data_IF_770721632829
#
_entry.id   IF_770721632829
#
_cell.length_a   1.000
_cell.length_b   1.000
_cell.length_c   1.000
_cell.angle_alpha   90.00
_cell.angle_beta   90.00
_cell.angle_gamma   90.00
#
_symmetry.space_group_name_H-M   'P 1'
#
loop_
_entity.id
_entity.type
_entity.pdbx_description
1 polymer ?
#
# COMPACT_ATOMS: atom_id res chain seq x y z
N UNK A 1 -3.73 -3.08 16.50
CA UNK A 1 -4.72 -2.66 14.80
C UNK A 1 -5.72 -2.25 14.90
N UNK A 2 -7.02 -3.28 14.96
CA UNK A 2 -7.79 -3.21 15.11
C UNK A 2 -8.86 -2.33 16.10
N UNK A 3 -8.15 -3.02 17.65
CA UNK A 3 -8.82 -2.03 18.71
C UNK A 3 -7.94 -0.39 18.67
N UNK A 4 -6.85 -0.63 18.48
CA UNK A 4 -6.19 0.20 18.73
C UNK A 4 -6.92 1.82 17.40
N UNK A 5 -7.48 0.83 16.59
CA UNK A 5 -8.43 2.63 15.67
C UNK A 5 -10.21 2.23 16.69
N UNK A 6 -10.38 1.54 17.35
CA UNK A 6 -11.59 1.91 17.71
C UNK A 6 -11.43 2.92 19.22
N UNK A 7 -10.09 2.55 20.02
CA UNK A 7 -10.09 3.83 20.87
C UNK A 7 -9.25 5.17 20.29
N UNK A 8 -9.28 5.18 18.99
CA UNK A 8 -8.62 6.48 18.47
C UNK A 8 -10.05 7.12 17.73
N UNK A 9 -10.78 6.52 17.97
CA UNK A 9 -12.20 7.55 17.41
C UNK A 9 -12.25 8.84 17.77
N UNK A 10 -12.72 9.87 17.19
CA UNK A 10 -12.75 11.15 17.47
C UNK A 10 -14.63 11.24 18.00
N UNK A 11 -15.41 10.48 17.24
CA UNK A 11 -16.41 10.85 17.77
C UNK A 11 -16.93 10.01 19.00
N UNK A 12 -17.60 10.75 20.01
CA UNK A 12 -18.19 10.16 21.35
C UNK A 12 -18.34 8.55 21.10
N UNK A 13 -17.17 7.64 22.46
CA UNK A 13 -17.70 6.55 22.35
C UNK A 13 -19.17 6.11 22.93
N UNK A 14 -19.46 6.90 23.64
CA UNK A 14 -20.87 6.68 24.50
C UNK A 14 -21.53 6.88 23.87
N UNK A 15 -21.79 7.51 22.50
CA UNK A 15 -22.79 7.25 21.37
C UNK A 15 -22.66 6.07 20.17
N UNK A 16 -21.66 5.12 20.28
CA UNK A 16 -21.45 4.06 19.37
C UNK A 16 -21.97 2.87 20.17
N UNK A 17 -22.54 2.19 19.47
CA UNK A 17 -22.74 0.91 20.31
C UNK A 17 -21.74 -0.03 19.52
N UNK A 18 -21.50 -1.17 19.50
CA UNK A 18 -20.67 -1.86 19.07
C UNK A 18 -21.15 -3.49 18.72
N UNK A 19 -20.82 -4.06 17.88
CA UNK A 19 -21.78 -5.34 17.51
C UNK A 19 -20.83 -6.18 16.51
N UNK A 20 -20.54 -7.62 17.43
CA UNK A 20 -19.39 -8.62 16.72
C UNK A 20 -20.21 -9.47 16.32
N UNK A 21 -20.19 -10.28 15.16
CA UNK A 21 -20.67 -11.47 15.11
C UNK A 21 -19.15 -12.49 14.52
N UNK A 22 -19.58 -13.63 15.57
CA UNK A 22 -17.97 -14.81 15.37
C UNK A 22 -18.86 -15.98 14.59
N UNK A 23 -18.58 -16.91 13.81
CA UNK A 23 -18.87 -17.47 12.72
C UNK A 23 -17.89 -19.00 12.65
N UNK A 24 -17.89 -19.97 12.57
CA UNK A 24 -17.56 -21.19 12.32
C UNK A 24 -16.23 -20.83 12.71
N UNK A 25 -15.70 -19.82 13.78
CA UNK A 25 -14.54 -20.44 14.52
C UNK A 25 -13.81 -21.55 15.35
N UNK A 26 -12.80 -22.05 15.00
CA UNK A 26 -12.13 -22.96 15.79
C UNK A 26 -11.15 -22.86 16.52
N UNK A 27 -10.90 -21.50 16.69
CA UNK A 27 -9.21 -20.99 17.17
C UNK A 27 -10.00 -19.68 18.53
N UNK A 28 -8.59 -19.53 19.56
CA UNK A 28 -9.25 -18.51 20.45
C UNK A 28 -9.74 -17.09 20.15
N UNK A 29 -10.04 -16.80 19.34
CA UNK A 29 -10.81 -15.79 18.53
C UNK A 29 -11.97 -14.75 19.65
N UNK A 30 -12.83 -15.98 19.91
CA UNK A 30 -13.95 -15.01 20.80
C UNK A 30 -13.49 -14.85 22.33
N UNK A 31 -12.49 -15.88 22.65
CA UNK A 31 -12.02 -15.09 24.04
C UNK A 31 -11.01 -13.89 24.09
N UNK A 32 -9.81 -13.79 22.77
CA UNK A 32 -9.56 -12.55 22.98
C UNK A 32 -10.07 -11.40 22.35
N UNK A 33 -11.07 -11.90 21.33
CA UNK A 33 -12.08 -9.98 21.11
C UNK A 33 -12.75 -9.84 22.55
N UNK A 34 -13.30 -11.06 23.50
CA UNK A 34 -14.08 -11.01 24.68
C UNK A 34 -12.68 -9.83 25.75
N UNK A 35 -11.85 -10.08 25.92
CA UNK A 35 -10.77 -9.70 26.70
C UNK A 35 -10.18 -8.40 26.01
N UNK A 36 -10.44 -8.10 24.69
CA UNK A 36 -9.93 -6.84 24.03
C UNK A 36 -10.89 -5.74 24.40
N UNK A 37 -12.52 -6.41 24.54
CA UNK A 37 -13.89 -5.62 24.53
C UNK A 37 -13.33 -5.34 26.13
N UNK A 38 -13.47 -5.94 27.10
CA UNK A 38 -13.24 -5.71 28.33
C UNK A 38 -11.96 -4.59 28.83
N UNK A 39 -10.79 -4.71 28.36
CA UNK A 39 -9.95 -3.85 28.20
C UNK A 39 -10.30 -2.56 27.82
N UNK A 40 -11.52 -2.12 26.97
CA UNK A 40 -11.71 -0.82 26.60
C UNK A 40 -13.09 -0.42 27.44
N UNK A 41 -13.69 -1.17 28.20
CA UNK A 41 -14.65 -0.97 28.59
C UNK A 41 -14.47 -0.80 30.27
N UNK A 42 -13.51 -0.97 30.44
CA UNK A 42 -12.90 -1.02 31.76
C UNK A 42 -11.41 0.20 31.87
N UNK A 43 -11.56 0.87 30.33
CA UNK A 43 -10.64 2.14 30.64
C UNK A 43 -10.42 3.25 31.77
N UNK A 44 -9.46 3.36 32.71
CA UNK A 44 -9.49 4.58 33.29
C UNK A 44 -10.28 6.07 33.08
N UNK A 45 -10.05 6.42 31.60
CA UNK A 45 -11.15 7.67 30.90
C UNK A 45 -12.43 7.04 30.52
N UNK A 46 -13.58 7.40 31.20
CA UNK A 46 -14.52 7.06 31.24
C UNK A 46 -15.27 7.41 29.90
N UNK A 47 -14.73 8.35 29.12
CA UNK A 47 -14.98 8.31 27.36
C UNK A 47 -14.62 7.38 26.57
N UNK A 48 -13.81 6.70 27.03
CA UNK A 48 -12.93 5.80 26.17
C UNK A 48 -14.39 4.23 26.26
N UNK A 49 -15.03 4.42 27.21
CA UNK A 49 -16.18 3.63 27.03
C UNK A 49 -17.00 3.46 26.04
N UNK A 50 -17.76 2.78 25.40
CA UNK A 50 -18.67 2.40 24.43
C UNK A 50 -20.18 2.37 25.08
N UNK A 51 -21.14 2.57 24.49
CA UNK A 51 -22.72 2.69 25.12
C UNK A 51 -23.36 1.58 25.52
N UNK A 52 -23.50 0.20 24.35
CA UNK A 52 -23.15 -1.08 24.79
C UNK A 52 -22.43 -1.78 23.84
N UNK A 53 -22.50 -2.69 24.42
CA UNK A 53 -20.98 -3.93 23.00
C UNK A 53 -22.18 -5.40 23.30
N UNK A 54 -22.00 -6.03 21.90
CA UNK A 54 -23.25 -7.21 21.69
C UNK A 54 -21.98 -7.65 21.13
N UNK A 55 -21.55 -8.80 21.55
CA UNK A 55 -20.60 -10.35 20.88
C UNK A 55 -21.34 -11.54 20.65
N UNK A 56 -21.74 -11.84 19.05
CA UNK A 56 -22.70 -12.76 19.10
C UNK A 56 -21.88 -14.01 18.46
N UNK A 57 -22.06 -15.03 18.94
CA UNK A 57 -21.85 -16.12 18.39
C UNK A 57 -22.44 -16.94 17.75
N UNK A 58 -22.64 -17.08 16.34
CA UNK A 58 -23.36 -18.15 15.52
C UNK A 58 -22.85 -18.44 14.45
N UNK A 59 -22.80 -19.71 14.26
CA UNK A 59 -22.54 -20.58 12.76
C UNK A 59 -23.43 -20.38 12.08
N UNK A 60 -22.61 -20.48 10.76
CA UNK A 60 -23.58 -21.04 9.17
C UNK A 60 -23.44 -21.75 8.55
N UNK A 61 -22.21 -22.66 9.22
CA UNK A 61 -21.42 -24.28 8.69
C UNK A 61 -20.97 -23.72 6.98
N UNK A 62 -20.35 -22.63 7.16
CA UNK A 62 -19.39 -22.09 6.13
C UNK A 62 -18.77 -23.62 5.93
N UNK A 63 -18.37 -24.56 4.85
CA UNK A 63 -17.99 -25.79 4.28
C UNK A 63 -16.83 -25.48 3.66
N UNK A 64 -15.27 -25.61 5.09
CA UNK A 64 -14.53 -25.16 4.70
C UNK A 64 -13.84 -26.51 4.11
N UNK A 65 -13.91 -26.01 2.50
CA UNK A 65 -12.76 -26.86 1.43
C UNK A 65 -11.53 -26.48 1.88
N UNK A 66 -10.56 -27.44 1.88
CA UNK A 66 -8.98 -27.21 2.86
C UNK A 66 -8.13 -26.37 1.06
N UNK A 67 -9.03 -26.36 0.20
CA UNK A 67 -8.00 -26.22 -0.99
C UNK A 67 -8.47 -24.60 -1.10
N UNK A 68 -7.55 -23.33 -0.87
CA UNK A 68 -6.90 -22.37 -1.59
C UNK A 68 -7.97 -21.88 -2.52
N UNK A 69 -7.60 -22.76 -3.72
CA UNK A 69 -7.49 -22.34 -5.52
C UNK A 69 -9.19 -22.63 -5.30
N UNK A 70 -9.79 -23.63 -4.95
CA UNK A 70 -11.06 -24.11 -4.72
C UNK A 70 -12.24 -22.62 -4.35
N UNK A 71 -11.13 -21.50 -3.79
CA UNK A 71 -12.30 -20.49 -2.37
C UNK A 71 -12.68 -19.57 -3.43
N UNK A 72 -11.05 -19.49 -4.42
CA UNK A 72 -11.29 -18.33 -5.63
C UNK A 72 -11.65 -18.64 -6.74
N UNK A 73 -12.32 -19.91 -7.21
CA UNK A 73 -13.09 -20.21 -8.05
C UNK A 73 -14.78 -19.53 -8.48
N UNK A 74 -14.85 -18.93 -9.37
CA UNK A 74 -15.63 -18.09 -9.34
C UNK A 74 -17.14 -18.54 -9.21
N UNK A 75 -17.45 -20.29 -9.71
CA UNK A 75 -18.45 -20.67 -9.28
C UNK A 75 -18.89 -20.53 -8.05
N UNK A 76 -17.69 -20.65 -6.80
CA UNK A 76 -17.90 -20.46 -5.08
C UNK A 76 -18.10 -19.09 -4.77
N UNK A 77 -18.06 -18.02 -5.54
CA UNK A 77 -17.93 -16.92 -4.57
C UNK A 77 -19.07 -16.64 -4.47
N UNK A 78 -20.30 -16.97 -5.49
CA UNK A 78 -21.74 -16.77 -5.67
C UNK A 78 -22.36 -16.94 -4.32
N UNK A 79 -21.61 -18.32 -3.79
CA UNK A 79 -22.42 -18.91 -2.26
C UNK A 79 -22.32 -18.37 -1.08
N UNK A 80 -20.51 -18.30 -0.99
CA UNK A 80 -19.71 -17.33 -0.10
C UNK A 80 -20.20 -16.09 -0.09
N UNK A 81 -20.91 -14.75 -0.69
CA UNK A 81 -21.50 -14.39 -0.61
C UNK A 81 -22.74 -13.84 -0.11
N UNK A 82 -23.54 -15.24 -0.62
CA UNK A 82 -24.67 -15.23 0.16
C UNK A 82 -24.85 -15.92 1.63
N UNK A 83 -23.70 -16.66 2.39
CA UNK A 83 -23.80 -16.47 3.52
C UNK A 83 -23.19 -15.66 3.95
N UNK A 84 -22.30 -14.41 3.89
CA UNK A 84 -21.54 -13.32 3.80
C UNK A 84 -22.69 -12.27 4.22
N UNK A 85 -23.86 -12.72 3.43
CA UNK A 85 -25.32 -11.62 3.57
C UNK A 85 -25.80 -12.19 4.81
N UNK A 86 -26.12 -13.40 5.00
CA UNK A 86 -26.63 -14.15 6.41
C UNK A 86 -26.45 -13.94 7.33
N UNK A 87 -24.79 -13.62 7.71
CA UNK A 87 -24.07 -13.25 8.96
C UNK A 87 -24.20 -11.76 9.10
N UNK A 88 -24.18 -10.90 7.80
CA UNK A 88 -24.60 -9.28 8.39
C UNK A 88 -25.97 -9.26 8.71
N UNK A 89 -26.40 -10.04 7.73
CA UNK A 89 -28.25 -9.60 8.12
C UNK A 89 -28.76 -9.74 9.41
N UNK A 90 -28.07 -11.29 10.06
CA UNK A 90 -28.17 -11.50 11.51
C UNK A 90 -27.90 -10.91 12.34
N UNK A 91 -26.64 -10.37 11.99
CA UNK A 91 -26.01 -9.43 13.43
C UNK A 91 -26.70 -8.08 13.38
N UNK A 92 -27.48 -7.47 12.45
CA UNK A 92 -27.96 -6.38 11.98
C UNK A 92 -29.32 -6.17 12.68
N UNK A 93 -29.94 -7.70 12.41
CA UNK A 93 -31.15 -7.75 12.73
C UNK A 93 -31.27 -8.13 14.65
N UNK A 94 -30.21 -8.37 14.69
CA UNK A 94 -30.24 -8.58 16.48
C UNK A 94 -29.71 -7.56 17.19
N UNK A 95 -28.54 -6.33 16.62
CA UNK A 95 -28.32 -5.08 17.59
C UNK A 95 -29.06 -3.74 17.02
N UNK A 96 -29.48 -3.80 15.80
CA UNK A 96 -30.34 -2.58 15.38
C UNK A 96 -31.40 -2.41 16.44
N UNK A 97 -31.94 -1.02 16.77
CA UNK A 97 -32.15 -0.41 17.90
C UNK A 97 -33.32 0.77 17.27
N UNK A 98 -34.32 1.54 17.88
CA UNK A 98 -35.01 2.13 17.29
C UNK A 98 -34.48 3.76 17.76
N UNK A 99 -33.51 3.70 18.76
CA UNK A 99 -32.55 4.88 19.21
C UNK A 99 -31.08 5.21 18.01
N UNK A 100 -31.02 4.16 17.59
CA UNK A 100 -29.50 4.43 16.67
C UNK A 100 -30.55 4.88 14.97
N UNK A 101 -29.65 6.19 14.94
CA UNK A 101 -29.51 7.12 13.63
C UNK A 101 -28.95 6.49 12.57
N UNK A 102 -27.40 5.86 12.47
CA UNK A 102 -26.58 5.35 11.58
C UNK A 102 -26.46 3.67 11.97
N UNK A 103 -25.81 2.75 11.18
CA UNK A 103 -25.10 1.95 10.97
C UNK A 103 -23.82 1.99 10.01
N UNK A 104 -23.02 1.80 10.86
CA UNK A 104 -21.33 1.82 10.19
C UNK A 104 -20.64 0.41 10.29
N UNK A 105 -21.11 -0.22 9.35
CA UNK A 105 -20.19 -1.44 8.52
C UNK A 105 -18.67 -1.16 8.21
N UNK A 106 -18.08 -1.96 8.87
CA UNK A 106 -16.59 -1.87 9.18
C UNK A 106 -15.98 -3.60 9.11
N UNK A 107 -15.00 -4.03 8.19
CA UNK A 107 -14.42 -5.37 8.29
C UNK A 107 -13.13 -5.14 9.22
N UNK A 108 -12.66 -6.17 9.72
CA UNK A 108 -11.89 -6.43 10.91
C UNK A 108 -10.13 -5.90 10.59
N UNK A 109 -9.95 -6.09 9.29
CA UNK A 109 -8.87 -6.20 8.97
C UNK A 109 -8.43 -4.50 8.22
N UNK A 110 -9.20 -3.81 8.03
CA UNK A 110 -8.85 -2.50 8.15
C UNK A 110 -7.67 -2.10 8.73
N UNK A 111 -6.63 -2.04 8.26
CA UNK A 111 -4.84 -1.47 8.78
C UNK A 111 -4.51 0.03 9.26
N UNK A 112 -5.83 1.16 8.55
CA UNK A 112 -5.60 2.68 9.07
C UNK A 112 -7.11 2.99 8.56
N UNK A 113 -7.34 3.87 8.88
CA UNK A 113 -8.24 5.01 8.42
C UNK A 113 -8.05 6.16 9.44
N UNK A 114 -8.84 7.30 8.59
CA UNK A 114 -8.74 8.80 10.29
C UNK A 114 -9.30 8.08 11.43
N UNK A 115 -9.22 9.38 12.42
CA UNK A 115 -10.06 8.96 13.48
C UNK A 115 -11.03 9.70 13.32
N UNK A 116 -11.59 10.52 12.77
CA UNK A 116 -12.59 11.53 12.40
C UNK A 116 -13.73 10.42 11.23
N UNK A 117 -13.32 9.27 10.53
CA UNK A 117 -14.16 8.43 9.83
C UNK A 117 -15.91 8.50 10.05
N UNK A 118 -15.70 8.88 10.92
CA UNK A 118 -17.58 8.90 11.36
C UNK A 118 -18.05 9.93 11.46
N UNK A 119 -17.44 11.09 11.35
CA UNK A 119 -17.61 12.51 11.58
C UNK A 119 -17.78 12.78 9.67
N UNK A 120 -16.59 12.40 9.28
CA UNK A 120 -16.22 12.76 7.95
C UNK A 120 -17.10 12.19 6.75
N UNK A 121 -17.72 10.87 7.34
CA UNK A 121 -19.05 10.32 6.12
C UNK A 121 -20.41 10.84 6.75
N UNK A 122 -20.32 10.99 7.85
CA UNK A 122 -21.85 11.52 8.31
C UNK A 122 -22.12 13.06 7.68
N UNK A 123 -21.40 13.98 7.74
CA UNK A 123 -21.84 15.52 7.29
C UNK A 123 -21.88 15.25 5.75
N UNK A 124 -21.93 14.11 5.03
CA UNK A 124 -22.57 14.43 3.92
C UNK A 124 -23.78 14.14 3.69
N UNK A 125 -24.59 13.87 4.81
CA UNK A 125 -25.77 13.60 4.89
C UNK A 125 -26.64 12.54 4.25
N UNK A 126 -25.44 11.71 3.28
CA UNK A 126 -26.31 10.82 2.82
C UNK A 126 -26.87 9.52 3.10
N UNK A 127 -27.85 8.61 2.47
CA UNK A 127 -28.85 7.64 3.02
C UNK A 127 -27.24 6.58 2.98
N UNK A 128 -26.78 5.93 2.03
CA UNK A 128 -25.79 5.18 1.83
C UNK A 128 -24.12 5.75 1.40
N UNK A 129 -23.27 6.07 2.35
CA UNK A 129 -21.85 6.57 1.91
C UNK A 129 -20.25 5.48 2.32
N UNK A 130 -19.72 5.36 1.10
CA UNK A 130 -18.80 4.59 1.52
C UNK A 130 -17.12 5.05 1.05
N UNK A 131 -16.08 5.11 1.83
CA UNK A 131 -14.98 5.73 1.36
C UNK A 131 -14.26 4.98 0.37
N UNK A 132 -13.44 5.28 -0.57
CA UNK A 132 -12.42 4.28 -1.53
C UNK A 132 -11.47 3.68 -0.81
N UNK A 133 -10.84 2.35 -0.66
CA UNK A 133 -10.01 0.70 -0.45
C UNK A 133 -8.91 0.73 -1.23
N UNK A 134 -8.44 0.75 -0.18
CA UNK A 134 -6.69 0.39 -1.13
C UNK A 134 -5.86 -0.46 -0.07
N UNK A 135 -4.65 -0.98 -0.98
CA UNK A 135 -4.23 -1.93 -0.04
C UNK A 135 -2.76 -1.31 -0.31
N UNK A 136 -1.70 -1.11 0.90
CA UNK A 136 -0.58 -0.77 0.82
C UNK A 136 0.38 -2.03 0.41
N UNK A 137 1.63 -2.35 -0.42
CA UNK A 137 2.15 -3.24 -0.52
C UNK A 137 3.93 -2.84 -0.37
N UNK A 138 4.37 -3.91 -0.43
CA UNK A 138 5.68 -3.50 0.03
C UNK A 138 6.50 -2.59 -1.86
N UNK A 139 7.52 -2.34 -1.84
CA UNK A 139 7.80 -0.99 -2.57
C UNK A 139 8.48 -2.76 -3.74
N UNK A 140 8.42 -3.13 -3.84
CA UNK A 140 8.67 -4.61 -5.54
C UNK A 140 7.52 -4.76 -5.88
N UNK A 141 6.51 -4.19 -5.21
CA UNK A 141 5.25 -4.84 -5.67
C UNK A 141 4.29 -3.41 -6.02
N UNK A 142 4.94 -2.08 -6.12
CA UNK A 142 4.92 -1.11 -6.43
C UNK A 142 3.77 -0.35 -5.39
N UNK A 143 4.19 -0.17 -4.29
CA UNK A 143 4.07 0.45 -3.18
C UNK A 143 2.61 0.23 -2.66
N UNK A 144 1.43 0.58 -2.97
CA UNK A 144 -0.13 0.89 -3.27
C UNK A 144 -0.46 0.33 -4.53
N UNK A 145 -1.74 -0.21 -3.83
CA UNK A 145 -2.72 -0.91 -5.39
C UNK A 145 -4.16 -0.84 -4.53
N UNK A 146 -5.18 -0.20 -5.84
CA UNK A 146 -6.50 -0.32 -5.23
C UNK A 146 -7.25 -1.84 -4.66
N UNK A 147 -8.18 -1.71 -3.81
CA UNK A 147 -8.42 -3.23 -2.98
C UNK A 147 -9.87 -3.27 -3.09
N UNK A 148 -10.64 -3.02 -2.74
CA UNK A 148 -12.11 -3.06 -2.66
C UNK A 148 -12.61 -2.77 -3.92
N UNK A 149 -12.95 -3.33 -5.59
CA UNK A 149 -13.54 -3.57 -6.18
C UNK A 149 -15.26 -3.72 -6.79
N UNK A 150 -15.60 -3.81 -5.66
CA UNK A 150 -17.24 -4.47 -5.13
C UNK A 150 -17.75 -2.74 -5.01
N UNK A 151 -17.30 -1.72 -5.60
CA UNK A 151 -17.72 -0.33 -5.29
C UNK A 151 -17.57 0.73 -6.33
N UNK A 152 -18.76 0.48 -7.26
CA UNK A 152 -18.92 1.34 -8.73
C UNK A 152 -20.55 1.37 -9.11
N UNK A 153 -19.88 1.94 -10.17
CA UNK A 153 -21.33 2.64 -10.96
C UNK A 153 -21.71 1.70 -12.15
N UNK A 154 -22.96 1.35 -12.42
CA UNK A 154 -23.54 0.54 -13.78
C UNK A 154 -23.23 1.22 -14.94
N UNK A 155 -22.99 -0.38 -15.64
CA UNK A 155 -22.85 -0.31 -17.06
C UNK A 155 -23.64 -0.93 -17.82
N UNK A 156 -24.04 -0.02 -18.95
CA UNK A 156 -24.87 -0.65 -19.70
C UNK A 156 -24.38 -2.18 -20.86
N UNK A 157 -23.02 -2.44 -21.20
CA UNK A 157 -22.63 -3.90 -20.38
C UNK A 157 -22.82 -4.97 -19.39
N UNK A 158 -22.79 -4.25 -18.52
CA UNK A 158 -23.23 -4.99 -17.57
C UNK A 158 -24.84 -5.28 -17.22
N UNK A 159 -25.63 -4.48 -17.74
CA UNK A 159 -26.96 -4.81 -17.19
C UNK A 159 -27.13 -5.82 -18.71
N UNK A 160 -26.81 -5.72 -20.00
CA UNK A 160 -27.17 -6.44 -21.34
C UNK A 160 -26.44 -8.11 -20.70
N UNK A 161 -25.30 -8.09 -20.47
CA UNK A 161 -25.02 -9.50 -19.86
C UNK A 161 -25.84 -9.87 -18.36
N UNK A 162 -26.44 -9.11 -17.64
CA UNK A 162 -26.72 -9.60 -16.60
C UNK A 162 -28.46 -9.98 -16.98
N UNK A 163 -28.84 -9.50 -18.37
CA UNK A 163 -30.08 -10.04 -18.96
C UNK A 163 -29.99 -11.51 -19.83
N UNK A 164 -28.67 -12.00 -19.79
CA UNK A 164 -28.70 -13.16 -20.29
C UNK A 164 -27.95 -14.18 -19.85
N UNK A 165 -28.24 -13.83 -18.07
CA UNK A 165 -27.86 -15.16 -16.97
C UNK A 165 -28.88 -15.07 -16.02
N UNK A 166 -29.43 -16.71 -15.81
CA UNK A 166 -30.28 -17.60 -14.91
C UNK A 166 -30.28 -16.46 -14.02
N UNK A 167 -31.70 -16.43 -13.16
CA UNK A 167 -32.32 -15.85 -12.10
C UNK A 167 -31.44 -15.53 -10.93
N UNK A 168 -30.68 -17.32 -10.87
CA UNK A 168 -29.97 -17.31 -9.23
C UNK A 168 -28.85 -16.86 -9.21
N UNK A 169 -27.99 -16.62 -10.75
CA UNK A 169 -26.80 -16.58 -11.05
C UNK A 169 -26.30 -14.83 -10.36
N UNK A 170 -25.45 -14.99 -10.01
CA UNK A 170 -24.49 -13.95 -9.61
C UNK A 170 -23.36 -13.41 -10.20
N UNK A 171 -23.35 -12.22 -10.56
CA UNK A 171 -21.95 -11.26 -11.36
C UNK A 171 -21.35 -10.93 -10.16
N UNK A 172 -20.00 -11.38 -9.80
CA UNK A 172 -19.13 -10.83 -9.27
C UNK A 172 -17.83 -10.68 -9.65
N UNK A 173 -17.65 -9.03 -9.01
CA UNK A 173 -16.21 -8.50 -9.88
C UNK A 173 -14.79 -8.86 -9.55
N UNK A 174 -14.00 -8.41 -10.37
CA UNK A 174 -12.73 -8.47 -10.19
C UNK A 174 -12.38 -10.13 -11.05
N UNK A 175 -13.22 -10.53 -11.71
CA UNK A 175 -13.43 -11.95 -12.29
C UNK A 175 -13.43 -11.76 -13.94
N UNK A 176 -12.25 -12.42 -14.52
CA UNK A 176 -12.53 -12.03 -15.87
C UNK A 176 -13.41 -13.42 -17.01
N UNK A 177 -14.32 -14.03 -16.07
CA UNK A 177 -15.51 -14.62 -16.85
C UNK A 177 -16.31 -13.81 -17.39
N UNK A 178 -16.68 -12.28 -16.44
CA UNK A 178 -17.83 -11.49 -16.84
C UNK A 178 -16.96 -10.29 -16.91
N UNK A 179 -17.20 -9.67 -18.24
CA UNK A 179 -16.50 -8.56 -18.67
C UNK A 179 -17.49 -7.35 -18.27
N UNK A 180 -17.66 -6.67 -17.03
CA UNK A 180 -18.70 -5.74 -16.73
C UNK A 180 -18.48 -4.64 -17.43
N UNK A 181 -17.21 -3.93 -17.78
CA UNK A 181 -16.76 -2.72 -17.92
C UNK A 181 -17.32 -1.55 -16.76
N UNK A 182 -17.62 -1.44 -15.29
CA UNK A 182 -18.15 -0.88 -14.92
C UNK A 182 -17.25 0.15 -14.04
N UNK A 183 -17.20 1.73 -14.18
CA UNK A 183 -16.31 2.17 -13.39
C UNK A 183 -16.06 1.70 -12.22
N UNK A 184 -15.21 0.88 -11.55
CA UNK A 184 -14.68 0.99 -10.08
C UNK A 184 -14.43 2.60 -9.40
N UNK A 185 -14.87 2.77 -8.07
CA UNK A 185 -14.55 3.94 -6.97
C UNK A 185 -13.08 3.64 -6.88
N UNK A 186 -12.38 2.03 -6.98
CA UNK A 186 -11.50 2.13 -6.58
C UNK A 186 -10.04 3.02 -7.70
N UNK A 187 -10.76 2.43 -8.76
CA UNK A 187 -9.62 3.13 -10.02
C UNK A 187 -9.63 4.50 -10.09
N UNK A 188 -10.42 5.78 -8.94
CA UNK A 188 -10.72 7.20 -9.76
C UNK A 188 -10.04 7.61 -8.30
N UNK A 189 -9.04 7.50 -7.72
CA UNK A 189 -8.23 7.44 -6.70
C UNK A 189 -7.22 8.36 -7.33
N UNK A 190 -7.65 10.19 -7.60
CA UNK A 190 -6.31 11.24 -7.11
C UNK A 190 -5.63 11.12 -5.35
N UNK A 191 -4.42 10.74 -5.10
CA UNK A 191 -4.08 11.52 -3.92
C UNK A 191 -4.15 12.77 -3.79
N UNK A 192 -3.91 13.79 -5.07
CA UNK A 192 -4.09 15.30 -4.87
C UNK A 192 -5.90 15.61 -4.72
N UNK A 193 -6.51 14.69 -5.42
CA UNK A 193 -7.86 15.13 -5.45
C UNK A 193 -8.64 15.41 -4.27
N UNK A 194 -10.35 16.37 -4.07
CA UNK A 194 -11.18 16.63 -3.21
C UNK A 194 -11.45 15.49 -2.37
N UNK A 195 -11.36 15.68 -1.09
CA UNK A 195 -11.68 14.25 -0.20
C UNK A 195 -13.04 14.41 -0.29
N UNK A 196 -13.91 15.72 -0.36
CA UNK A 196 -15.63 16.21 -0.26
C UNK A 196 -16.13 15.67 -1.75
N UNK A 197 -15.09 15.15 -2.60
CA UNK A 197 -16.05 15.07 -3.61
C UNK A 197 -16.95 13.31 -4.16
N UNK A 198 -17.85 13.50 -4.21
CA UNK A 198 -19.22 12.53 -4.05
C UNK A 198 -19.30 12.23 -5.59
N UNK A 199 -19.20 10.54 -5.76
CA UNK A 199 -19.37 10.05 -6.97
C UNK A 199 -20.98 9.52 -6.33
N UNK A 200 -22.00 9.05 -7.22
CA UNK A 200 -23.00 7.87 -7.04
C UNK A 200 -22.44 6.79 -7.73
N UNK A 201 -23.13 5.72 -6.91
CA UNK A 201 -22.71 4.12 -7.34
C UNK A 201 -23.82 3.71 -7.31
N UNK A 202 -24.18 2.12 -7.61
CA UNK A 202 -25.19 1.06 -7.80
C UNK A 202 -24.83 0.06 -7.10
N UNK A 203 -23.06 -0.45 -7.45
CA UNK A 203 -22.83 -1.45 -6.42
C UNK A 203 -21.83 -0.84 -5.26
N UNK A 204 -21.69 -0.97 -3.94
CA UNK A 204 -21.00 -1.14 -3.02
C UNK A 204 -20.58 -2.18 -2.37
N UNK A 205 -19.00 -2.02 -1.56
CA UNK A 205 -18.53 -2.97 -0.93
C UNK A 205 -18.35 -3.30 0.15
N UNK A 206 -18.03 -4.08 0.99
CA UNK A 206 -18.68 -4.23 2.75
C UNK A 206 -17.51 -3.68 3.79
N UNK A 207 -16.12 -3.34 3.12
CA UNK A 207 -15.10 -3.05 4.01
C UNK A 207 -15.09 -1.69 4.60
N UNK A 208 -15.96 -0.84 4.27
CA UNK A 208 -16.62 0.56 5.28
C UNK A 208 -17.83 1.02 4.59
N UNK A 209 -19.10 1.07 5.43
CA UNK A 209 -20.25 1.72 4.99
C UNK A 209 -20.62 1.92 6.27
N UNK A 210 -20.74 3.47 5.89
CA UNK A 210 -21.73 4.23 6.42
C UNK A 210 -23.12 4.20 6.17
N UNK A 211 -24.22 4.08 6.58
CA UNK A 211 -25.83 4.32 6.49
C UNK A 211 -26.54 4.80 7.29
N UNK A 212 -27.89 4.93 7.45
CA UNK A 212 -28.71 5.29 8.10
C UNK A 212 -29.27 4.62 8.69
N UNK A 213 -29.48 4.59 9.49
CA UNK A 213 -30.53 3.75 10.01
C UNK A 213 -31.61 3.42 9.73
N UNK A 214 -32.83 4.64 9.07
CA UNK A 214 -33.85 4.56 8.61
C UNK A 214 -33.66 3.80 6.96
N UNK A 215 -32.59 3.26 6.67
CA UNK A 215 -32.72 2.52 5.44
C UNK A 215 -32.82 0.99 5.60
N UNK A 216 -32.14 0.40 6.44
CA UNK A 216 -32.26 -0.88 6.98
C UNK A 216 -33.85 -0.99 7.87
N UNK A 217 -34.13 0.16 8.27
CA UNK A 217 -35.76 0.08 9.03
C UNK A 217 -36.67 -0.22 8.04
N UNK A 218 -36.23 0.83 6.93
CA UNK A 218 -37.52 0.39 5.71
C UNK A 218 -37.71 -0.61 4.83
N UNK A 219 -36.67 -1.76 5.28
CA UNK A 219 -35.99 -3.13 4.27
C UNK A 219 -34.81 -3.55 3.74
N UNK A 220 -34.34 -2.59 3.41
CA UNK A 220 -32.65 -2.48 2.54
C UNK A 220 -31.83 -3.54 3.53
N UNK A 221 -31.77 -4.48 3.53
CA UNK A 221 -30.12 -5.50 3.87
C UNK A 221 -29.77 -6.09 2.51
N UNK A 222 -28.69 -6.67 3.08
CA UNK A 222 -27.39 -7.35 2.33
C UNK A 222 -28.49 -8.65 1.72
N UNK A 223 -28.40 -9.38 0.36
CA UNK A 223 -29.52 -9.80 -0.48
C UNK A 223 -28.90 -11.28 0.06
N UNK A 224 -29.43 -12.10 0.80
CA UNK A 224 -28.34 -13.43 0.71
C UNK A 224 -29.35 -14.56 -0.36
N UNK A 225 -29.46 -14.18 -1.55
CA UNK A 225 -29.87 -14.49 -2.57
C UNK A 225 -29.87 -13.54 -3.62
N UNK A 226 -29.96 -14.00 -4.94
CA UNK A 226 -29.75 -13.35 -6.41
C UNK A 226 -30.57 -11.85 -6.06
N UNK A 227 -30.18 -10.97 -6.04
CA UNK A 227 -30.97 -10.14 -6.30
C UNK A 227 -30.33 -8.94 -7.54
N UNK A 228 -30.92 -8.88 -8.52
CA UNK A 228 -30.43 -8.18 -9.68
C UNK A 228 -29.05 -8.39 -10.43
N UNK A 229 -28.84 -10.29 -10.14
CA UNK A 229 -27.87 -10.80 -10.34
C UNK A 229 -26.41 -10.84 -9.15
N UNK A 230 -26.88 -9.86 -8.26
CA UNK A 230 -25.97 -9.55 -7.54
C UNK A 230 -26.70 -9.95 -5.65
N UNK A 231 -25.43 -10.31 -5.30
CA UNK A 231 -25.97 -10.62 -3.49
C UNK A 231 -24.92 -9.41 -2.47
N UNK A 232 -25.07 -9.91 -1.31
CA UNK A 232 -24.46 -9.30 -0.36
C UNK A 232 -24.85 -7.87 -0.47
N UNK A 233 -23.24 -7.47 -0.25
CA UNK A 233 -23.13 -5.36 -0.13
C UNK A 233 -23.18 -5.09 -1.39
N UNK A 234 -22.83 -5.31 -2.60
CA UNK A 234 -23.25 -4.72 -4.07
C UNK A 234 -25.03 -5.24 -4.23
N UNK A 235 -25.66 -6.14 -3.49
CA UNK A 235 -26.84 -6.11 -4.04
C UNK A 235 -27.85 -5.57 -3.02
N UNK A 236 -26.91 -5.48 -1.72
CA UNK A 236 -27.74 -4.04 -0.87
C UNK A 236 -27.58 -2.19 -1.34
N UNK A 237 -26.47 -2.44 -1.89
CA UNK A 237 -26.36 -0.87 -2.80
C UNK A 237 -27.36 -0.75 -4.22
N UNK A 238 -27.79 -1.62 -4.66
CA UNK A 238 -28.91 -1.85 -5.66
C UNK A 238 -30.01 -1.93 -4.76
N UNK A 239 -30.62 -2.63 -4.39
CA UNK A 239 -31.77 -2.38 -3.04
C UNK A 239 -31.89 -0.93 -2.64
N UNK A 240 -30.70 -0.55 -1.97
CA UNK A 240 -30.72 1.05 -1.54
C UNK A 240 -31.20 2.23 -2.61
N UNK A 241 -30.43 1.89 -3.26
CA UNK A 241 -31.15 2.90 -4.89
C UNK A 241 -32.64 2.49 -5.55
N UNK A 242 -32.90 1.39 -5.43
CA UNK A 242 -33.85 0.81 -6.17
C UNK A 242 -35.59 1.27 -5.11
N UNK A 243 -34.77 1.65 -4.04
CA UNK A 243 -35.86 2.44 -2.98
C UNK A 243 -35.73 3.72 -2.66
N UNK A 244 -34.96 3.93 -3.39
CA UNK A 244 -34.81 5.71 -3.90
C UNK A 244 -33.94 6.46 -2.99
N UNK A 245 -33.12 5.65 -2.24
CA UNK A 245 -32.31 6.25 -1.16
C UNK A 245 -30.92 6.72 -1.98
N UNK A 246 -29.74 7.75 -1.55
CA UNK A 246 -28.58 7.79 -2.23
C UNK A 246 -27.90 7.03 -1.62
N UNK A 247 -26.83 6.23 -2.51
CA UNK A 247 -25.82 5.53 -2.51
C UNK A 247 -24.64 6.34 -3.32
N UNK A 248 -23.74 6.66 -2.35
CA UNK A 248 -22.57 7.69 -2.45
C UNK A 248 -21.03 7.06 -2.18
N UNK A 249 -20.31 7.26 -3.20
CA UNK A 249 -18.75 7.10 -2.57
C UNK A 249 -18.00 8.20 -2.92
N UNK A 250 -16.51 8.17 -1.93
CA UNK A 250 -15.85 9.47 -2.01
C UNK A 250 -14.44 8.77 -2.79
N UNK A 251 -14.24 9.21 -3.84
CA UNK A 251 -12.74 8.10 -4.76
C UNK A 251 -12.04 8.94 -4.16
N UNK A 252 -11.51 9.85 -3.44
CA UNK A 252 -10.36 10.58 -3.01
C UNK A 252 -9.94 10.42 -1.42
N UNK A 253 -11.43 10.32 -0.55
CA UNK A 253 -11.51 9.75 0.91
C UNK A 253 -10.70 8.38 1.18
N UNK A 254 -9.55 8.11 1.20
CA UNK A 254 -9.25 6.56 1.09
C UNK A 254 -8.91 6.14 2.62
N UNK A 255 -9.32 5.08 2.86
CA UNK A 255 -8.72 3.89 3.78
C UNK A 255 -7.98 2.90 3.43
N UNK A 256 -7.36 2.51 4.45
CA UNK A 256 -6.17 1.26 4.06
C UNK A 256 -6.41 -0.19 4.50
N UNK A 257 -6.72 -1.20 4.09
CA UNK A 257 -6.94 -2.39 3.81
C UNK A 257 -5.59 -3.38 4.61
N UNK A 258 -5.52 -4.15 4.91
CA UNK A 258 -4.10 -4.84 5.51
C UNK A 258 -3.80 -5.52 4.55
N UNK A 259 -2.38 -5.78 3.71
CA UNK A 259 -1.56 -6.60 3.12
C UNK A 259 -1.45 -7.85 3.73
N UNK A 260 -1.85 -9.04 3.04
CA UNK A 260 -1.81 -10.01 3.41
C UNK A 260 -0.94 -10.92 2.36
N UNK A 261 0.09 -11.13 2.17
CA UNK A 261 1.34 -12.02 1.23
C UNK A 261 0.84 -13.13 0.62
N UNK A 262 1.01 -13.14 -0.20
CA UNK A 262 1.04 -14.34 -1.32
C UNK A 262 1.73 -15.38 -0.78
N UNK A 263 1.88 -16.75 -1.02
CA UNK A 263 2.88 -17.58 -0.77
C UNK A 263 4.33 -17.01 -1.40
N UNK A 264 4.14 -16.74 -2.60
CA UNK A 264 4.96 -16.37 -3.59
C UNK A 264 5.69 -14.95 -3.14
N UNK A 265 4.71 -14.05 -2.32
CA UNK A 265 5.60 -13.15 -1.46
C UNK A 265 6.32 -12.99 -0.60
N UNK A 266 5.79 -13.98 -0.06
CA UNK A 266 6.60 -14.59 1.35
C UNK A 266 7.75 -15.08 1.02
N UNK A 267 7.82 -16.21 0.20
CA UNK A 267 8.92 -16.71 -0.30
C UNK A 267 10.13 -15.32 -0.98
N UNK A 268 9.80 -14.39 -1.83
CA UNK A 268 10.37 -13.14 -2.36
C UNK A 268 11.13 -12.83 -0.81
N UNK A 269 10.12 -12.05 0.11
CA UNK A 269 10.91 -11.70 1.55
C UNK A 269 11.80 -12.50 2.15
N UNK A 270 11.59 -13.76 2.05
CA UNK A 270 12.51 -14.67 2.57
C UNK A 270 13.81 -14.54 1.86
N UNK A 271 13.79 -14.57 0.38
CA UNK A 271 15.15 -14.47 -0.54
C UNK A 271 16.01 -12.95 -0.42
N UNK A 272 14.75 -11.69 -0.32
CA UNK A 272 15.39 -10.75 0.52
C UNK A 272 15.84 -10.76 1.89
N UNK A 273 15.47 -11.56 2.29
CA UNK A 273 16.00 -11.50 3.93
C UNK A 273 17.10 -11.73 3.75
N UNK A 274 17.80 -13.11 3.06
CA UNK A 274 18.61 -13.59 3.45
C UNK A 274 19.83 -13.21 2.15
N UNK A 275 19.58 -12.53 1.51
CA UNK A 275 20.26 -11.25 0.55
C UNK A 275 20.79 -10.05 1.56
N UNK A 276 19.62 -9.73 2.21
CA UNK A 276 20.19 -8.54 3.42
C UNK A 276 21.17 -9.24 4.35
N UNK A 277 20.91 -9.91 4.97
CA UNK A 277 21.63 -10.73 5.76
C UNK A 277 23.11 -11.00 5.26
N UNK A 278 23.18 -11.34 4.21
CA UNK A 278 24.88 -11.73 3.35
C UNK A 278 25.17 -10.55 3.26
N UNK A 279 24.73 -9.25 2.44
CA UNK A 279 25.27 -7.68 2.30
C UNK A 279 25.76 -7.38 3.80
N UNK A 280 24.70 -7.59 4.77
CA UNK A 280 24.76 -7.09 6.16
C UNK A 280 26.17 -7.81 6.43
N UNK A 281 26.51 -8.95 6.31
CA UNK A 281 27.66 -9.44 6.58
C UNK A 281 28.95 -9.21 6.18
N UNK A 282 28.66 -9.07 4.70
CA UNK A 282 30.00 -8.14 3.79
C UNK A 282 30.63 -7.24 4.29
N UNK A 283 29.61 -6.26 4.54
CA UNK A 283 29.91 -4.87 5.37
C UNK A 283 30.76 -5.39 6.20
N UNK A 284 30.28 -6.10 7.48
CA UNK A 284 30.84 -6.22 8.52
C UNK A 284 32.12 -6.69 8.63
N UNK A 285 32.07 -7.70 7.49
CA UNK A 285 33.86 -7.93 7.03
C UNK A 285 34.67 -7.37 6.52
N UNK A 286 33.90 -6.13 5.62
CA UNK A 286 34.74 -5.29 4.82
C UNK A 286 35.10 -4.33 5.76
N UNK A 287 34.21 -4.18 6.79
CA UNK A 287 34.87 -3.10 7.91
C UNK A 287 35.63 -3.11 9.12
N UNK A 288 35.55 -4.68 9.66
CA UNK A 288 37.13 -5.59 10.15
C UNK A 288 38.42 -5.56 9.16
N UNK A 289 38.22 -5.62 7.98
CA UNK A 289 39.32 -5.87 7.13
C UNK A 289 39.80 -4.35 7.13
N UNK A 290 38.89 -3.31 6.82
CA UNK A 290 39.30 -1.35 7.08
C UNK A 290 40.18 -1.66 8.05
N UNK A 291 39.31 -1.93 9.20
CA UNK A 291 40.05 -1.64 10.78
C UNK A 291 41.48 -1.87 10.88
N UNK A 292 41.40 -3.89 10.81
CA UNK A 292 42.75 -4.32 10.44
C UNK A 292 43.78 -3.68 9.60
N UNK A 293 43.39 -3.22 8.59
CA UNK A 293 44.40 -2.50 7.53
C UNK A 293 44.83 -1.39 8.04
N UNK A 294 43.82 -0.66 8.19
CA UNK A 294 43.95 0.77 9.29
C UNK A 294 45.40 0.75 10.57
N UNK A 295 45.15 -0.54 11.61
CA UNK A 295 46.19 -0.67 12.25
C UNK A 295 47.57 -1.27 11.89
N UNK A 296 47.46 -1.69 11.27
CA UNK A 296 48.48 -2.39 10.41
C UNK A 296 49.41 -1.17 9.95
N UNK A 297 48.54 -0.10 9.22
CA UNK A 297 49.07 0.74 8.85
C UNK A 297 48.92 2.01 9.86
N UNK A 298 48.87 1.88 11.26
CA UNK A 298 49.19 2.85 12.35
C UNK A 298 50.65 1.97 13.25
N UNK A 299 50.56 0.81 12.83
CA UNK A 299 51.50 0.19 13.62
C UNK A 299 53.15 0.31 12.65
N UNK A 300 53.23 0.16 11.31
CA UNK A 300 54.03 0.34 10.52
C UNK A 300 54.40 2.03 10.32
N UNK A 301 53.30 2.88 10.63
CA UNK A 301 54.07 4.36 10.72
C UNK A 301 54.97 4.43 11.82
N UNK A 302 54.33 3.98 13.36
CA UNK A 302 54.93 4.41 14.60
C UNK A 302 56.38 3.53 14.75
N UNK A 303 56.32 2.40 13.79
CA UNK A 303 57.97 1.55 13.49
C UNK A 303 58.56 2.99 12.34
N UNK A 304 58.19 3.23 11.44
CA UNK A 304 59.06 3.96 10.48
C UNK A 304 59.38 5.22 11.03
N UNK A 305 58.58 5.61 12.39
CA UNK A 305 58.91 7.10 12.84
C UNK A 305 59.77 6.45 13.92
N UNK A 306 59.98 5.57 14.59
CA UNK A 306 61.22 4.85 15.73
C UNK A 306 62.30 4.99 14.88
N UNK A 307 62.39 4.47 13.62
CA UNK A 307 63.67 3.66 12.67
C UNK A 307 64.13 5.24 12.24
N UNK A 308 63.21 6.12 11.54
CA UNK A 308 64.16 7.90 11.57
C UNK A 308 64.43 8.48 12.78
N UNK A 309 63.79 8.06 13.68
CA UNK A 309 64.22 8.71 14.75
C UNK A 309 65.62 8.27 15.02
N UNK A 310 65.66 7.22 15.23
CA UNK A 310 67.05 6.27 15.52
C UNK A 310 68.49 7.04 14.23
N UNK A 311 67.80 6.58 13.23
CA UNK A 311 68.98 7.21 12.09
C UNK A 311 69.26 8.63 12.25
N UNK A 312 68.39 9.36 12.89
CA UNK A 312 68.86 10.82 13.49
C UNK A 312 69.62 11.03 14.30
N UNK A 313 69.32 10.42 15.26
CA UNK A 313 70.46 10.22 16.74
C UNK A 313 71.67 9.89 16.28
N UNK A 314 71.56 8.45 15.00
CA UNK A 314 72.69 7.89 14.73
C UNK A 314 73.57 9.05 13.79
N UNK A 315 73.39 9.88 13.07
CA UNK A 315 73.73 10.54 12.01
C UNK A 315 74.23 11.63 12.93
N UNK A 316 73.73 12.29 14.28
CA UNK A 316 73.83 13.43 14.90
C UNK A 316 75.37 12.84 15.79
N UNK A 317 75.16 11.71 16.20
CA UNK A 317 76.15 10.33 16.75
C UNK A 317 77.55 10.71 16.03
N UNK A 318 77.32 10.45 14.98
CA UNK A 318 78.32 10.43 13.65
C UNK A 318 79.30 11.68 13.53
N UNK A 319 78.18 12.77 13.39
CA UNK A 319 78.59 14.08 13.14
C UNK A 319 79.02 14.90 14.53
N UNK A 320 79.12 14.51 15.50
CA UNK A 320 79.62 14.82 16.62
C UNK A 320 80.92 13.77 17.07
N UNK A 321 80.98 12.79 16.43
CA UNK A 321 82.45 11.80 16.38
C UNK A 321 83.49 12.27 15.37
N UNK A 322 82.94 13.04 14.03
CA UNK A 322 83.57 13.48 13.04
C UNK A 322 84.24 14.85 13.05
N UNK A 323 83.45 15.41 14.49
CA UNK A 323 84.48 16.82 14.73
C UNK A 323 85.04 16.50 16.16
N UNK A 324 85.31 15.40 16.35
CA UNK A 324 86.35 14.97 17.47
C UNK A 324 87.62 15.08 17.16
N UNK A 325 88.26 14.77 15.76
CA UNK A 325 89.48 14.73 15.15
C UNK A 325 90.11 15.32 14.50
N UNK A 326 91.41 16.04 13.87
CA UNK A 326 92.01 16.91 13.37
C UNK A 326 91.34 18.24 13.70
N UNK A 327 92.41 19.00 14.32
CA UNK A 327 92.06 20.17 14.54
C UNK A 327 93.61 20.91 13.91
N UNK A 328 93.21 22.37 12.74
CA UNK A 328 94.47 22.64 12.47
C UNK A 328 94.48 24.33 12.77
N UNK A 329 95.99 24.40 13.08
CA UNK A 329 96.44 25.83 12.55
C UNK A 329 97.95 25.41 11.59
N UNK A 330 98.47 26.33 10.15
CA UNK A 330 98.05 27.35 9.96
C UNK A 330 99.07 27.07 8.64
N UNK A 331 98.64 28.25 7.41
CA UNK A 331 97.96 28.90 7.33
C UNK A 331 98.86 29.80 5.79
N UNK A 332 98.18 30.75 5.41
CA UNK A 332 98.58 31.75 4.52
C UNK A 332 98.95 31.18 2.85
N UNK A 333 97.91 31.73 2.32
CA UNK A 333 98.53 32.15 0.58
C UNK A 333 97.61 32.59 -0.27
N UNK A 334 97.35 33.38 -1.14
CA UNK A 334 96.45 34.12 -2.18
C UNK A 334 97.15 34.31 -3.37
N UNK A 335 96.57 34.96 -4.76
CA UNK A 335 94.94 34.47 -5.32
C UNK A 335 95.58 34.06 -6.69
N UNK A 336 94.81 34.13 -7.72
CA UNK A 336 93.32 35.07 -8.01
C UNK A 336 92.52 34.21 -9.52
N UNK A 337 91.40 35.14 -9.35
CA UNK A 337 91.07 35.15 -10.71
C UNK A 337 89.98 34.22 -11.77
N UNK A 338 89.16 34.49 -12.00
CA UNK A 338 88.00 35.42 -12.15
C UNK A 338 86.21 35.14 -12.99
N UNK A 339 85.35 35.97 -12.86
CA UNK A 339 84.30 35.91 -13.51
C UNK A 339 83.17 35.13 -13.86
N UNK A 340 81.81 35.04 -14.09
CA UNK A 340 80.93 36.24 -14.42
C UNK A 340 79.85 36.30 -13.24
N UNK A 341 79.74 37.49 -13.42
CA UNK A 341 78.31 38.28 -12.45
C UNK A 341 76.91 38.02 -13.03
N UNK A 342 75.86 37.85 -11.86
CA UNK A 342 74.60 38.47 -11.92
C UNK A 342 73.14 37.84 -12.98
N UNK A 343 72.18 38.20 -12.83
CA UNK A 343 71.41 39.68 -12.50
C UNK A 343 70.15 39.46 -12.32
N UNK A 344 69.64 40.24 -11.27
CA UNK A 344 67.74 40.44 -11.20
C UNK A 344 66.91 41.45 -12.71
N UNK A 345 65.93 40.46 -12.76
CA UNK A 345 64.74 41.44 -13.46
C UNK A 345 63.76 40.66 -13.74
N UNK A 346 62.54 40.27 -13.84
CA UNK A 346 61.18 41.38 -13.03
C UNK A 346 60.15 42.91 -13.92
N UNK A 347 59.13 42.77 -14.45
CA UNK A 347 58.46 43.06 -15.43
C UNK A 347 56.96 42.21 -14.95
N UNK A 348 55.55 42.71 -14.58
CA UNK A 348 54.70 43.27 -15.13
C UNK A 348 54.10 43.16 -16.42
N UNK A 349 52.59 43.25 -16.72
CA UNK A 349 51.55 44.19 -16.12
C UNK A 349 50.06 43.65 -16.25
N UNK A 350 49.05 44.07 -16.31
CA UNK A 350 47.83 43.48 -16.11
C UNK A 350 46.84 44.33 -17.37
N UNK A 351 45.59 44.56 -17.58
CA UNK A 351 44.48 43.69 -17.13
C UNK A 351 43.43 43.69 -18.61
N UNK A 352 42.24 43.61 -18.33
CA UNK A 352 40.97 43.66 -19.03
C UNK A 352 40.65 42.53 -19.87
N UNK A 353 39.05 42.40 -20.46
CA UNK A 353 37.76 43.12 -19.68
C UNK A 353 36.84 42.48 -20.94
N UNK A 354 35.43 42.70 -20.58
CA UNK A 354 33.61 42.36 -20.48
C UNK A 354 34.01 41.02 -21.12
N UNK A 355 32.42 40.42 -20.95
CA UNK A 355 31.07 40.59 -20.66
C UNK A 355 31.04 40.18 -22.36
N UNK A 356 29.27 39.20 -22.23
CA UNK A 356 28.83 38.65 -22.74
C UNK A 356 27.63 37.87 -22.62
N UNK A 357 26.09 38.10 -22.41
CA UNK A 357 24.85 36.92 -22.31
C UNK A 357 24.74 36.15 -23.08
N UNK A 358 24.48 35.28 -22.98
CA UNK A 358 22.95 35.09 -23.41
C UNK A 358 22.39 33.75 -22.92
N UNK A 359 20.61 33.90 -23.37
CA UNK A 359 19.93 32.51 -22.56
C UNK A 359 18.42 32.29 -24.02
N UNK A 360 18.58 31.24 -23.88
CA UNK A 360 17.53 30.35 -25.15
C UNK A 360 17.75 29.07 -24.61
N UNK A 361 16.32 27.91 -23.83
CA UNK A 361 14.98 28.21 -24.32
C UNK A 361 15.10 26.75 -25.08
N UNK A 362 14.55 25.46 -24.65
CA UNK A 362 13.87 24.64 -25.50
C UNK A 362 15.12 23.56 -26.25
N UNK A 363 14.43 22.34 -26.28
CA UNK A 363 13.01 21.61 -26.84
C UNK A 363 12.84 19.88 -26.37
N UNK A 364 11.97 19.54 -26.28
CA UNK A 364 11.94 18.19 -25.68
C UNK A 364 12.06 17.09 -26.83
N UNK A 365 12.84 16.41 -26.38
CA UNK A 365 12.99 14.72 -26.79
C UNK A 365 12.34 13.60 -26.13
N UNK A 366 11.21 13.16 -26.82
CA UNK A 366 10.64 11.98 -26.13
C UNK A 366 11.61 10.61 -26.36
N UNK A 367 11.43 9.48 -25.70
CA UNK A 367 12.20 8.16 -26.10
C UNK A 367 11.35 7.47 -25.74
N UNK A 368 9.74 6.88 -25.59
CA UNK A 368 9.39 5.65 -26.15
C UNK A 368 9.40 4.81 -24.79
N UNK A 369 8.92 4.84 -24.10
CA UNK A 369 8.14 3.63 -23.14
C UNK A 369 7.66 2.46 -24.40
N UNK A 370 8.36 1.46 -24.60
CA UNK A 370 7.73 0.32 -25.56
C UNK A 370 6.66 -0.58 -24.64
N UNK A 371 5.37 -0.62 -24.60
CA UNK A 371 4.38 -0.98 -23.88
C UNK A 371 4.53 -2.61 -24.85
N UNK A 372 4.53 -3.63 -24.06
CA UNK A 372 4.67 -4.92 -24.20
C UNK A 372 3.06 -5.63 -24.05
N UNK A 373 2.51 -5.17 -25.03
CA UNK A 373 1.12 -5.53 -25.37
C UNK A 373 0.98 -6.89 -26.04
N UNK A 374 0.75 -8.02 -25.62
CA UNK A 374 0.64 -9.40 -26.32
C UNK A 374 -0.98 -9.24 -26.68
N UNK A 375 -0.71 -9.84 -27.91
CA UNK A 375 -2.01 -9.86 -29.40
C UNK A 375 -1.94 -11.17 -28.88
N UNK A 376 -3.58 -11.05 -29.24
CA UNK A 376 -4.23 -12.60 -29.43
C UNK A 376 -3.96 -12.97 -30.63
N UNK A 377 -3.82 -14.48 -31.23
CA UNK A 377 -4.16 -15.02 -32.33
C UNK A 377 -4.96 -15.09 -33.20
N UNK A 378 -5.36 -14.55 -34.30
CA UNK A 378 -6.58 -15.39 -35.00
C UNK A 378 -5.88 -15.84 -36.33
N UNK A 379 -6.58 -17.39 -36.49
CA UNK A 379 -6.48 -17.87 -37.82
C UNK A 379 -6.32 -19.38 -37.55
N UNK A 380 -7.24 -20.09 -38.35
CA UNK A 380 -8.13 -19.58 -39.53
C UNK A 380 -9.29 -20.61 -40.08
N UNK A 381 -10.05 -20.13 -40.87
CA UNK A 381 -11.17 -20.59 -41.16
C UNK A 381 -11.41 -22.34 -41.42
N UNK A 382 -12.21 -22.67 -41.56
CA UNK A 382 -12.85 -23.85 -41.87
C UNK A 382 -14.72 -23.37 -42.99
N UNK A 383 -14.61 -23.86 -43.78
CA UNK A 383 -15.93 -23.53 -44.72
C UNK A 383 -17.46 -24.51 -45.08
N UNK A 384 -18.58 -24.66 -44.51
CA UNK A 384 -19.29 -25.20 -45.38
C UNK A 384 -20.69 -24.41 -45.14
N UNK A 385 -21.26 -24.18 -46.63
CA UNK A 385 -22.38 -24.25 -47.00
C UNK A 385 -23.72 -23.68 -46.60
N UNK A 386 -24.94 -23.26 -46.83
CA UNK A 386 -26.22 -22.93 -46.84
C UNK A 386 -26.48 -23.54 -47.79
N UNK A 387 -27.85 -24.27 -47.85
CA UNK A 387 -28.81 -23.19 -48.77
C UNK A 387 -30.75 -23.33 -48.02
N UNK A 388 -31.24 -22.56 -47.70
CA UNK A 388 -32.14 -21.87 -48.07
C UNK A 388 -33.79 -22.14 -48.05
N UNK A 389 -34.64 -21.28 -47.69
CA UNK A 389 -35.74 -21.32 -47.72
C UNK A 389 -36.40 -21.82 -46.34
N UNK A 390 -37.83 -21.23 -46.17
CA UNK A 390 -38.87 -21.39 -46.36
C UNK A 390 -39.48 -19.90 -45.76
N UNK A 391 -40.83 -19.84 -46.13
CA UNK A 391 -41.83 -18.69 -45.71
C UNK A 391 -42.91 -19.70 -44.22
N UNK A 392 -43.42 -18.41 -43.87
CA UNK A 392 -44.88 -18.59 -42.85
C UNK A 392 -45.18 -18.33 -41.49
N UNK A 393 -45.46 -17.74 -40.81
CA UNK A 393 -46.78 -16.81 -40.64
C UNK A 393 -47.95 -17.46 -40.13
N UNK A 394 -48.39 -16.41 -39.23
CA UNK A 394 -49.82 -16.66 -38.39
C UNK A 394 -48.87 -17.07 -37.32
N UNK A 395 -49.18 -16.80 -35.40
CA UNK A 395 -50.30 -15.34 -35.20
C UNK A 395 -51.57 -16.40 -34.31
N UNK A 396 -50.87 -15.87 -33.05
CA UNK A 396 -51.70 -15.44 -31.75
C UNK A 396 -51.77 -14.34 -30.56
#
# INVERSE_FOLDING_TARGET
>A
MFFSHLRNLTYPHNLIDLAFLVSDSKDDTLNMLSSMLDEIQNDPDPKMSYGEISVIQKDFGQKVQQDVESRHGFAAQADRRKLMAQARNWLLSATLRPTHSWVYWRDADVQTAPSTIIEDLMRHDKDVIVPNVWRPLPDWLGGEQPYDLNSWQESETALALAETLDEDAVIVEGYAEYATWRPHLAYLRDPYGDGDMEMELDGVGGVSILAKARVFRAGVHFPAFSFEKHAETEGFGKMAKRMGYSVIGLPHYTIWHLYEPSVDDLRHMEEMEQERKEREQEEKEQAKRKERVQNIFKDGRTQWEIDNAFVRDSIEEEQKAQKGAESVPNGDAKPPEDVPTAKKAQEQENPNGQQGTDALKNEDIQSSVEASAAKPAIGHVDTIDKPDNEKSDHGT
#
